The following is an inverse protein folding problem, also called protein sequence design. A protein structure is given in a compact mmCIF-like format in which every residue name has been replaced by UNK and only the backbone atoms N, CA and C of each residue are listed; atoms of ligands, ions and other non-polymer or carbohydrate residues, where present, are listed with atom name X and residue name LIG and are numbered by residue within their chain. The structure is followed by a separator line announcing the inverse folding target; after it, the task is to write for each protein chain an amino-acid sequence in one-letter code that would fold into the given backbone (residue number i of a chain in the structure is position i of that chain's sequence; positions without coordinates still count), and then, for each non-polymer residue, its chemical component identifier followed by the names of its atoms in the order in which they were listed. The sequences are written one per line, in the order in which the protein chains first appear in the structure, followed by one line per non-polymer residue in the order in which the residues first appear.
data_IF_217403186493
#
_entry.id   IF_217403186493
#
_cell.length_a   1.000
_cell.length_b   1.000
_cell.length_c   1.000
_cell.angle_alpha   90.00
_cell.angle_beta   90.00
_cell.angle_gamma   90.00
#
_symmetry.space_group_name_H-M   'P 1'
#
loop_
_entity.id
_entity.type
_entity.pdbx_description
1 polymer ?
#
# COMPACT_ATOMS: atom_id res chain seq x y z
N UNK A 1 -17.98 -15.89 -8.42
CA UNK A 1 -17.18 -14.52 -9.31
C UNK A 1 -16.89 -13.39 -9.03
N UNK A 2 -15.89 -13.34 -8.04
CA UNK A 2 -15.49 -11.94 -7.49
C UNK A 2 -15.80 -11.22 -8.53
N UNK A 3 -16.11 -9.74 -7.89
CA UNK A 3 -16.53 -8.63 -9.16
C UNK A 3 -15.29 -7.42 -8.91
N UNK A 4 -13.83 -7.87 -9.20
CA UNK A 4 -13.19 -6.79 -9.27
C UNK A 4 -13.53 -5.32 -9.86
N UNK A 5 -15.01 -5.61 -10.51
CA UNK A 5 -15.27 -3.70 -10.61
C UNK A 5 -16.26 -3.36 -9.36
N UNK A 6 -15.53 -3.61 -8.61
CA UNK A 6 -15.77 -2.89 -6.96
C UNK A 6 -14.93 -2.53 -6.48
N UNK A 7 -13.45 -2.74 -6.38
CA UNK A 7 -12.04 -3.00 -6.74
C UNK A 7 -12.07 -1.57 -6.49
N UNK A 8 -12.01 -1.25 -8.32
CA UNK A 8 -12.15 -0.05 -8.93
C UNK A 8 -13.12 1.06 -9.04
N UNK A 9 -14.05 0.98 -8.05
CA UNK A 9 -15.12 2.11 -7.67
C UNK A 9 -14.11 3.12 -6.96
N UNK A 10 -13.35 2.17 -6.08
CA UNK A 10 -12.57 2.90 -4.87
C UNK A 10 -11.51 3.48 -4.78
N UNK A 11 -10.74 2.73 -5.69
CA UNK A 11 -8.84 2.61 -6.09
C UNK A 11 -8.80 3.15 -7.69
N UNK A 12 -8.13 4.02 -7.47
CA UNK A 12 -7.46 4.29 -8.85
C UNK A 12 -6.40 3.64 -9.42
N UNK A 13 -6.44 3.11 -10.63
CA UNK A 13 -4.78 2.63 -10.94
C UNK A 13 -4.39 3.58 -12.14
N UNK A 14 -3.03 4.06 -12.12
CA UNK A 14 -1.98 4.83 -12.80
C UNK A 14 -1.11 3.50 -13.42
N UNK A 15 -1.29 3.56 -14.65
CA UNK A 15 -0.09 2.76 -15.55
C UNK A 15 0.22 3.41 -17.03
N UNK A 16 0.99 4.26 -17.05
CA UNK A 16 1.21 4.95 -18.15
C UNK A 16 2.49 4.45 -18.96
N UNK A 17 2.54 3.21 -18.63
CA UNK A 17 3.36 2.09 -19.66
C UNK A 17 2.27 1.89 -20.56
N UNK A 18 2.59 1.81 -21.56
CA UNK A 18 1.72 0.92 -22.50
C UNK A 18 2.81 -0.25 -23.17
N UNK A 19 3.78 -0.12 -22.67
CA UNK A 19 4.76 -1.75 -23.28
C UNK A 19 4.26 -2.88 -22.67
N UNK A 20 4.79 -3.97 -22.84
CA UNK A 20 4.69 -5.17 -22.49
C UNK A 20 4.63 -5.32 -21.01
N UNK A 21 5.64 -4.79 -20.91
CA UNK A 21 5.40 -4.83 -18.80
C UNK A 21 4.34 -4.06 -18.35
N UNK A 22 4.01 -3.27 -18.65
CA UNK A 22 2.85 -2.19 -18.23
C UNK A 22 1.25 -2.50 -17.94
N UNK A 23 1.24 -3.51 -19.19
CA UNK A 23 0.30 -5.01 -19.47
C UNK A 23 0.27 -5.83 -18.62
N UNK A 24 1.70 -6.31 -18.37
CA UNK A 24 2.09 -7.16 -17.73
C UNK A 24 1.51 -7.01 -16.39
N UNK A 25 1.73 -5.95 -15.76
CA UNK A 25 1.26 -5.72 -14.47
C UNK A 25 0.29 -5.01 -13.69
N UNK A 26 -1.09 -4.62 -14.76
CA UNK A 26 -1.97 -4.54 -14.74
C UNK A 26 -2.69 -5.61 -14.64
N UNK A 27 -2.15 -7.39 -15.67
CA UNK A 27 -2.74 -8.54 -15.40
C UNK A 27 -2.67 -8.88 -13.81
N UNK A 28 -1.36 -9.10 -13.73
CA UNK A 28 -0.86 -9.18 -12.49
C UNK A 28 -1.50 -8.88 -11.40
N UNK A 29 -2.03 -7.20 -11.43
CA UNK A 29 -2.80 -6.80 -10.48
C UNK A 29 -4.23 -7.14 -10.47
N UNK A 30 -4.99 -7.57 -11.40
CA UNK A 30 -5.95 -8.49 -11.63
C UNK A 30 -6.30 -9.50 -11.25
N UNK A 31 -4.91 -10.25 -11.10
CA UNK A 31 -5.22 -11.94 -10.81
C UNK A 31 -5.15 -11.68 -9.60
N UNK A 32 -4.55 -10.60 -8.68
CA UNK A 32 -4.21 -10.31 -7.43
C UNK A 32 -5.88 -10.23 -6.15
N UNK A 33 -6.30 -8.99 -7.54
CA UNK A 33 -7.78 -8.44 -7.07
C UNK A 33 -8.59 -9.71 -6.50
N UNK A 34 -8.75 -10.20 -7.80
CA UNK A 34 -9.64 -11.23 -7.89
C UNK A 34 -9.83 -12.47 -6.69
N UNK A 35 -8.21 -12.81 -6.26
CA UNK A 35 -8.10 -13.77 -5.14
C UNK A 35 -8.37 -13.07 -3.90
N UNK A 36 -7.97 -11.82 -3.53
CA UNK A 36 -8.62 -11.17 -2.23
C UNK A 36 -10.03 -11.05 -2.23
N UNK A 37 -10.75 -11.34 -1.18
CA UNK A 37 -12.01 -11.49 -0.18
C UNK A 37 -12.37 -10.60 -0.28
N UNK A 38 -13.68 -10.44 -1.10
CA UNK A 38 -14.71 -8.87 -1.17
C UNK A 38 -14.90 -7.89 0.14
N UNK A 39 -14.34 -8.14 1.17
CA UNK A 39 -14.58 -7.18 2.27
C UNK A 39 -12.93 -7.08 2.51
N UNK A 40 -11.88 -7.28 1.90
CA UNK A 40 -10.77 -6.90 1.86
C UNK A 40 -10.36 -5.95 0.81
N UNK A 41 -11.22 -5.57 -0.32
CA UNK A 41 -11.12 -5.02 -1.46
C UNK A 41 -11.80 -3.78 -1.34
N UNK A 42 -12.96 -3.54 -0.63
CA UNK A 42 -13.74 -2.18 0.47
C UNK A 42 -12.82 -1.43 1.22
N UNK A 43 -11.69 -2.98 1.97
CA UNK A 43 -10.85 -1.10 2.85
C UNK A 43 -9.38 -0.98 1.75
N UNK A 44 -9.34 -1.73 0.53
CA UNK A 44 -8.26 -0.92 -0.52
C UNK A 44 -8.63 0.44 -0.66
N UNK A 45 -8.48 1.67 -0.40
CA UNK A 45 -9.27 2.92 -1.52
C UNK A 45 -7.99 3.57 -1.08
N UNK A 46 -7.80 4.63 -2.74
CA UNK A 46 -6.68 5.52 -3.24
C UNK A 46 -6.57 5.49 -4.45
N UNK A 47 -4.97 5.00 -4.19
CA UNK A 47 -4.41 5.43 -5.71
C UNK A 47 -2.94 4.58 -5.63
N UNK A 48 -2.93 3.27 -7.03
CA UNK A 48 -1.62 2.36 -7.29
C UNK A 48 -1.45 3.02 -8.08
N UNK A 49 0.15 3.66 -8.52
CA UNK A 49 0.77 3.61 -9.50
C UNK A 49 2.31 2.97 -9.71
N UNK A 50 2.16 2.55 -11.10
CA UNK A 50 3.30 2.12 -11.51
C UNK A 50 3.88 2.86 -12.14
N UNK A 51 4.98 3.36 -11.57
CA UNK A 51 6.26 4.18 -12.41
C UNK A 51 7.83 3.51 -12.06
N UNK A 52 8.37 4.68 -12.69
CA UNK A 52 9.82 4.56 -13.08
C UNK A 52 10.29 5.41 -12.05
N UNK A 53 11.35 5.44 -11.45
CA UNK A 53 11.63 6.33 -10.77
C UNK A 53 12.07 7.40 -10.40
N UNK A 54 12.16 7.79 -11.58
CA UNK A 54 12.16 9.27 -12.37
C UNK A 54 10.58 9.98 -12.34
N UNK A 55 9.70 9.12 -12.97
CA UNK A 55 7.75 9.22 -12.87
C UNK A 55 7.50 9.62 -11.35
N UNK A 56 8.32 8.46 -10.52
CA UNK A 56 7.36 8.69 -9.48
C UNK A 56 8.14 10.01 -8.83
N UNK A 57 9.38 10.12 -9.27
CA UNK A 57 9.99 11.54 -8.30
C UNK A 57 9.27 12.96 -8.58
N UNK A 58 9.02 12.74 -10.10
CA UNK A 58 8.24 14.09 -10.41
C UNK A 58 6.88 14.08 -10.20
N UNK A 59 6.09 12.99 -10.08
CA UNK A 59 4.52 13.07 -9.26
C UNK A 59 4.68 13.55 -7.71
N UNK A 60 6.00 12.87 -6.92
CA UNK A 60 5.69 13.15 -5.40
C UNK A 60 6.01 14.51 -5.36
N UNK A 61 7.07 15.03 -6.32
CA UNK A 61 7.43 16.49 -5.93
C UNK A 61 6.38 18.07 -6.32
N UNK A 62 5.35 17.75 -7.57
CA UNK A 62 4.32 18.13 -7.60
C UNK A 62 3.51 17.63 -6.72
N UNK A 63 3.03 17.14 -5.88
CA UNK A 63 2.35 16.82 -4.62
C UNK A 63 2.51 17.64 -3.27
N UNK A 64 3.96 17.27 -3.30
CA UNK A 64 4.67 18.11 -2.19
C UNK A 64 4.39 19.77 -2.22
N UNK A 65 4.31 20.35 -3.33
CA UNK A 65 4.04 21.38 -3.85
C UNK A 65 2.77 22.02 -3.73
N UNK A 66 1.81 20.93 -3.97
CA UNK A 66 0.07 21.25 -3.87
C UNK A 66 -0.37 21.57 -2.03
N UNK A 67 0.58 20.53 -1.16
CA UNK A 67 0.57 20.37 0.18
C UNK A 67 1.29 20.81 0.81
N UNK A 68 2.31 21.67 0.70
CA UNK A 68 3.20 22.00 1.40
C UNK A 68 4.05 21.42 2.42
N UNK A 69 3.83 19.87 2.08
CA UNK A 69 4.33 18.83 3.07
C UNK A 69 5.46 17.67 1.84
N UNK A 70 7.22 17.92 1.97
CA UNK A 70 7.68 16.94 1.34
C UNK A 70 7.53 15.48 1.81
N UNK A 71 7.33 14.72 0.65
CA UNK A 71 7.34 12.86 1.00
C UNK A 71 8.82 12.93 1.40
N UNK A 72 9.21 11.94 1.81
CA UNK A 72 10.39 11.66 2.30
C UNK A 72 10.75 10.70 1.06
N UNK A 73 11.74 11.44 0.19
CA UNK A 73 12.08 11.09 -1.29
C UNK A 73 13.41 9.79 -0.96
N UNK A 74 14.02 10.34 -0.10
CA UNK A 74 15.13 9.23 0.30
C UNK A 74 14.73 7.45 0.53
N UNK A 75 13.32 7.21 0.85
CA UNK A 75 13.04 5.86 0.94
C UNK A 75 12.48 5.45 -0.38
N UNK A 76 11.95 6.44 -1.02
CA UNK A 76 11.77 5.96 -2.99
C UNK A 76 13.25 5.45 -3.31
N UNK A 77 14.05 6.13 -2.97
CA UNK A 77 15.28 6.10 -4.12
C UNK A 77 16.29 4.50 -3.00
N UNK A 78 15.69 4.35 -2.16
CA UNK A 78 16.63 3.37 -1.24
C UNK A 78 15.74 2.13 -1.48
N UNK A 79 14.00 1.75 -1.49
CA UNK A 79 13.87 0.49 -1.32
C UNK A 79 12.85 0.43 -2.31
N UNK A 80 13.00 1.41 -3.44
CA UNK A 80 12.47 1.40 -5.07
C UNK A 80 10.57 1.16 -4.79
N UNK A 81 9.74 0.84 -3.50
CA UNK A 81 8.27 1.72 -3.18
C UNK A 81 8.13 2.19 -2.37
N UNK A 82 7.63 3.28 -2.87
CA UNK A 82 6.92 4.27 -1.57
C UNK A 82 5.53 4.29 -1.50
N UNK A 83 4.69 3.71 -0.33
CA UNK A 83 3.84 3.82 0.23
C UNK A 83 3.69 5.59 1.07
N UNK A 84 2.57 6.21 0.71
CA UNK A 84 2.48 7.89 0.96
C UNK A 84 1.44 7.39 1.42
N UNK A 85 1.28 7.59 2.50
CA UNK A 85 -0.23 8.38 3.52
C UNK A 85 -0.23 9.78 3.41
N UNK A 86 -1.88 9.52 2.78
CA UNK A 86 -2.26 11.35 2.82
C UNK A 86 -3.39 11.29 3.42
N UNK A 87 -3.24 12.23 4.86
CA UNK A 87 -4.29 12.96 5.27
C UNK A 87 -4.57 14.24 5.24
N UNK A 88 -5.84 14.29 4.26
CA UNK A 88 -6.39 15.66 4.28
C UNK A 88 -7.15 16.24 5.34
N UNK A 89 -6.69 16.70 6.20
CA UNK A 89 -7.11 17.22 7.47
C UNK A 89 -8.65 16.67 7.97
N UNK A 90 -9.32 16.90 8.65
CA UNK A 90 -10.46 16.60 9.53
C UNK A 90 -11.32 15.81 8.20
N UNK A 91 -11.64 15.46 7.16
CA UNK A 91 -12.26 14.80 5.97
C UNK A 91 -12.07 13.42 6.06
N UNK A 92 -13.26 12.50 6.10
CA UNK A 92 -13.56 11.43 5.73
C UNK A 92 -12.88 10.64 4.55
N UNK A 93 -12.24 11.62 3.66
CA UNK A 93 -11.49 10.88 2.15
C UNK A 93 -10.09 10.77 2.35
N UNK A 94 -9.38 10.27 3.19
CA UNK A 94 -8.19 9.75 3.56
C UNK A 94 -7.74 8.75 2.57
N UNK A 95 -6.97 8.80 1.76
CA UNK A 95 -6.60 8.18 0.66
C UNK A 95 -5.30 8.19 0.20
N UNK A 96 -4.80 6.21 0.47
CA UNK A 96 -3.73 5.44 0.00
C UNK A 96 -3.06 6.14 -1.30
N UNK A 97 -1.85 6.62 -1.61
CA UNK A 97 -0.92 6.37 -2.21
C UNK A 97 0.14 5.83 -2.64
N UNK A 98 -0.12 4.49 -3.09
CA UNK A 98 1.28 3.71 -3.68
C UNK A 98 1.90 4.03 -5.03
N UNK A 99 3.40 3.75 -5.01
CA UNK A 99 3.80 4.11 -5.95
C UNK A 99 4.45 2.84 -6.05
N UNK A 100 4.48 1.75 -6.99
CA UNK A 100 5.33 0.48 -7.27
C UNK A 100 6.61 1.07 -8.12
N UNK A 101 7.29 0.68 -8.03
CA UNK A 101 8.75 1.29 -8.29
C UNK A 101 9.15 -0.23 -10.12
N UNK A 102 9.15 0.21 -10.73
CA UNK A 102 9.09 -0.99 -12.00
C UNK A 102 10.50 -1.00 -12.81
N UNK A 103 11.61 -0.09 -12.06
CA UNK A 103 12.87 -0.13 -13.16
C UNK A 103 13.15 -0.78 -13.36
N UNK A 104 13.15 -2.48 -12.07
CA UNK A 104 13.77 -3.44 -12.03
C UNK A 104 12.91 -4.80 -12.13
N UNK A 105 11.54 -4.53 -12.80
CA UNK A 105 10.45 -5.71 -12.39
C UNK A 105 10.54 -6.20 -13.98
N UNK A 106 11.07 -5.78 -14.87
CA UNK A 106 10.61 -6.77 -16.32
C UNK A 106 11.85 -8.28 -16.10
N UNK A 107 12.67 -8.48 -15.22
CA UNK A 107 13.58 -9.45 -15.02
C UNK A 107 12.63 -10.69 -13.60
N UNK A 108 12.41 -9.87 -12.94
CA UNK A 108 11.00 -11.11 -11.63
C UNK A 108 10.01 -11.29 -12.26
N UNK A 109 10.02 -12.65 -11.49
CA UNK A 109 8.99 -13.55 -11.69
C UNK A 109 7.46 -13.07 -11.62
N UNK A 110 6.58 -13.66 -12.44
CA UNK A 110 5.78 -13.37 -11.52
C UNK A 110 4.86 -13.51 -10.76
N UNK A 111 5.29 -14.23 -9.50
CA UNK A 111 5.24 -14.26 -7.74
C UNK A 111 5.30 -12.91 -7.30
N UNK A 112 7.03 -13.11 -7.69
CA UNK A 112 7.50 -11.96 -6.95
C UNK A 112 6.79 -10.87 -7.13
N UNK A 113 6.26 -10.34 -8.79
CA UNK A 113 5.48 -8.97 -8.73
C UNK A 113 4.12 -9.17 -8.49
N UNK A 114 3.49 -9.98 -8.02
CA UNK A 114 2.46 -10.41 -7.49
C UNK A 114 2.26 -10.02 -5.91
N UNK A 115 3.41 -10.61 -5.48
CA UNK A 115 4.26 -10.97 -3.82
C UNK A 115 4.12 -8.72 -3.32
N UNK A 116 4.96 -8.05 -4.18
CA UNK A 116 4.87 -6.83 -4.04
C UNK A 116 3.39 -6.44 -4.31
N UNK A 117 2.54 -6.54 -5.07
CA UNK A 117 1.49 -5.80 -5.31
C UNK A 117 0.76 -6.41 -3.49
N UNK A 118 0.50 -7.54 -3.65
CA UNK A 118 -0.31 -8.05 -2.50
C UNK A 118 0.16 -7.37 -0.81
N UNK A 119 1.73 -7.54 -0.79
CA UNK A 119 2.34 -6.56 0.36
C UNK A 119 1.58 -5.19 0.42
N UNK A 120 1.44 -4.46 -0.17
CA UNK A 120 1.64 -2.81 -0.75
C UNK A 120 -0.49 -2.43 -0.84
N UNK A 121 -0.97 -3.72 -1.31
CA UNK A 121 -2.46 -4.30 -0.72
C UNK A 121 -2.71 -4.17 0.66
N UNK A 122 -1.62 -5.25 1.42
CA UNK A 122 -1.96 -5.15 2.84
C UNK A 122 -1.53 -3.87 4.05
N UNK A 123 -0.56 -3.24 2.94
CA UNK A 123 -0.45 -2.07 3.75
C UNK A 123 -1.19 -1.02 3.89
N UNK A 124 -2.13 -0.85 2.77
CA UNK A 124 -3.49 -0.16 2.81
C UNK A 124 -4.68 -0.15 3.75
N UNK A 125 -4.90 -1.81 3.64
CA UNK A 125 -6.09 -2.13 4.34
C UNK A 125 -5.30 -2.09 6.25
N UNK A 126 -4.11 -2.40 6.43
CA UNK A 126 -3.34 -2.51 7.38
C UNK A 126 -4.22 -1.45 8.99
N UNK A 127 -4.02 -0.33 8.35
CA UNK A 127 -5.00 0.82 9.59
C UNK A 127 -5.82 0.36 9.74
N UNK A 128 -7.16 0.22 8.73
CA UNK A 128 -8.48 -0.44 8.96
C UNK A 128 -8.50 -1.58 9.90
N UNK A 129 -7.91 -2.79 9.82
CA UNK A 129 -7.71 -4.09 10.79
C UNK A 129 -7.28 -3.49 12.06
N UNK A 130 -5.98 -2.72 12.04
CA UNK A 130 -5.87 -2.20 13.24
C UNK A 130 -6.94 -1.68 14.36
N UNK A 131 -7.27 -0.81 13.09
CA UNK A 131 -8.74 0.23 14.37
C UNK A 131 -9.92 -0.88 14.24
N UNK A 132 -10.03 -1.64 13.65
CA UNK A 132 -11.26 -2.74 13.95
C UNK A 132 -11.10 -3.76 15.16
N UNK A 133 -9.70 -4.30 14.98
CA UNK A 133 -9.11 -5.26 16.16
C UNK A 133 -9.13 -4.24 17.77
N UNK A 134 -8.83 -2.97 17.27
CA UNK A 134 -8.60 -2.09 19.02
C UNK A 134 -10.32 -1.65 19.26
N UNK A 135 -11.47 -1.92 18.39
CA UNK A 135 -12.46 -0.59 18.14
C UNK A 135 -13.05 -0.86 19.88
N UNK A 136 -13.16 -1.71 20.58
CA UNK A 136 -13.70 -2.02 21.86
C UNK A 136 -12.71 -1.08 22.98
N UNK A 137 -11.34 -1.42 22.70
CA UNK A 137 -10.79 -0.79 23.46
C UNK A 137 -11.13 0.83 23.07
N UNK A 138 -10.18 1.46 22.30
CA UNK A 138 -10.72 2.48 21.48
C UNK A 138 -11.77 3.46 21.97
N UNK A 139 -13.16 2.99 21.93
CA UNK A 139 -14.16 3.36 22.26
C UNK A 139 -14.18 3.60 24.04
N UNK A 140 -13.77 3.31 24.60
CA UNK A 140 -13.39 3.20 26.68
C UNK A 140 -12.56 4.17 26.40
N UNK A 141 -11.72 5.17 25.87
CA UNK A 141 -10.36 5.77 25.85
C UNK A 141 -10.95 7.53 25.62
N UNK A 142 -10.49 7.90 26.79
CA UNK A 142 -10.11 9.51 26.27
C UNK A 142 -9.73 10.14 25.11
N UNK A 143 -10.69 11.02 24.41
CA UNK A 143 -10.84 11.36 23.14
C UNK A 143 -9.31 11.68 22.75
N UNK A 144 -8.53 12.41 23.85
CA UNK A 144 -7.05 12.86 23.36
C UNK A 144 -6.15 11.32 23.26
N UNK A 145 -6.10 10.32 24.25
CA UNK A 145 -5.88 8.74 24.22
C UNK A 145 -5.65 8.30 23.50
N UNK A 146 -7.37 8.28 22.44
CA UNK A 146 -8.03 7.53 21.21
C UNK A 146 -7.26 8.05 20.38
N UNK A 147 -6.82 9.44 20.02
CA UNK A 147 -6.42 10.01 19.17
C UNK A 147 -4.78 9.86 18.57
N UNK A 148 -4.30 9.80 20.04
CA UNK A 148 -2.74 9.32 19.68
C UNK A 148 -2.64 7.45 19.42
N UNK A 149 -3.57 7.15 20.08
CA UNK A 149 -3.49 5.23 19.49
C UNK A 149 -4.08 4.99 18.00
N UNK A 150 -5.19 5.99 17.59
CA UNK A 150 -5.07 6.15 16.07
C UNK A 150 -4.38 6.54 15.46
N UNK A 151 -3.49 7.44 15.61
CA UNK A 151 -2.45 8.33 15.42
C UNK A 151 -0.82 6.71 14.56
N UNK A 152 -0.94 6.07 15.84
CA UNK A 152 0.20 4.99 15.96
C UNK A 152 -0.10 3.73 14.86
N UNK A 153 -1.69 3.59 14.46
CA UNK A 153 -1.72 2.63 13.74
C UNK A 153 -1.96 3.30 12.09
N UNK A 154 -1.79 4.37 12.33
CA UNK A 154 -1.36 5.51 10.68
C UNK A 154 -0.30 5.98 10.15
N UNK A 155 0.54 5.79 11.27
CA UNK A 155 2.25 6.34 11.03
C UNK A 155 2.92 4.99 11.27
N UNK A 156 3.25 4.72 10.15
CA UNK A 156 4.76 3.88 9.44
C UNK A 156 5.63 4.42 10.39
N UNK A 157 6.67 3.67 11.24
CA UNK A 157 7.74 4.35 11.36
C UNK A 157 8.67 4.34 10.06
N UNK A 158 9.33 5.20 10.12
CA UNK A 158 10.21 5.72 9.20
C UNK A 158 11.22 5.29 8.56
N UNK A 159 11.89 4.47 10.06
CA UNK A 159 13.56 4.01 10.33
C UNK A 159 13.33 2.26 10.01
N UNK A 160 13.97 2.05 8.93
CA UNK A 160 13.44 0.23 8.22
C UNK A 160 14.62 -0.25 8.98
N UNK A 161 15.74 0.18 10.11
CA UNK A 161 16.48 -0.46 10.56
C UNK A 161 15.79 -1.12 12.09
N UNK A 162 14.88 -0.33 12.49
CA UNK A 162 14.01 0.08 13.75
C UNK A 162 13.61 -1.26 13.83
N UNK A 163 13.22 -1.84 15.23
CA UNK A 163 12.72 -3.03 15.32
C UNK A 163 11.06 -3.17 15.18
N UNK A 164 10.29 -2.01 15.34
CA UNK A 164 8.79 -1.42 15.19
C UNK A 164 8.83 -1.75 13.68
N UNK A 165 9.67 -1.01 13.02
CA UNK A 165 8.99 -1.30 11.38
C UNK A 165 9.71 -2.84 11.18
N UNK A 166 10.56 -3.59 11.34
CA UNK A 166 10.59 -4.95 10.85
C UNK A 166 8.98 -5.78 11.15
N UNK A 167 8.85 -5.32 12.77
CA UNK A 167 7.34 -6.16 13.33
C UNK A 167 6.29 -5.51 12.58
N UNK A 168 6.17 -4.49 12.27
CA UNK A 168 4.95 -3.95 11.14
C UNK A 168 5.09 -4.38 9.92
N UNK A 169 6.77 -4.55 8.91
CA UNK A 169 6.51 -5.09 8.25
C UNK A 169 5.65 -7.43 7.98
N UNK A 170 6.65 -7.50 9.11
CA UNK A 170 6.09 -8.94 9.11
C UNK A 170 4.56 -9.18 9.61
N UNK A 171 3.94 -8.66 10.00
CA UNK A 171 2.17 -8.18 10.37
C UNK A 171 1.90 -7.61 8.77
N UNK A 172 2.37 -7.22 8.31
CA UNK A 172 2.02 -6.94 6.68
C UNK A 172 2.05 -8.21 5.88
N UNK A 173 3.32 -8.90 5.81
CA UNK A 173 3.48 -10.61 4.66
C UNK A 173 2.83 -11.16 5.68
N UNK A 174 2.89 -11.18 6.96
CA UNK A 174 1.33 -12.39 7.53
C UNK A 174 0.42 -12.27 6.88
N UNK A 175 -0.03 -10.79 6.87
CA UNK A 175 -1.85 -10.80 6.40
C UNK A 175 -1.88 -11.54 5.05
N UNK A 176 -0.61 -10.92 4.27
CA UNK A 176 -0.92 -10.99 2.40
C UNK A 176 -0.97 -12.94 2.39
N UNK A 177 -0.16 -13.03 3.51
CA UNK A 177 -0.06 -14.97 3.34
C UNK A 177 -1.34 -15.72 4.10
N UNK A 178 -2.01 -14.89 5.38
CA UNK A 178 -3.80 -15.25 5.77
C UNK A 178 -4.41 -15.28 4.39
N UNK A 179 -4.60 -14.26 3.71
CA UNK A 179 -4.93 -14.28 2.48
C UNK A 179 -4.86 -14.79 1.48
N UNK A 180 -3.95 -15.64 1.77
CA UNK A 180 -3.74 -16.80 0.80
C UNK A 180 -2.51 -16.60 -0.41
N UNK A 181 -1.81 -15.90 -0.08
CA UNK A 181 -0.65 -15.34 -1.08
C UNK A 181 0.74 -15.57 -0.46
N UNK A 182 0.91 -17.23 0.33
CA UNK A 182 2.07 -17.59 0.78
C UNK A 182 3.13 -17.55 -0.40
N UNK A 183 2.95 -18.48 -1.49
CA UNK A 183 3.71 -18.35 -2.25
C UNK A 183 4.41 -17.07 -2.63
N UNK A 184 3.78 -16.21 -2.69
CA UNK A 184 3.98 -14.84 -3.71
C UNK A 184 4.80 -14.23 -2.42
N UNK A 185 4.67 -13.83 -1.28
CA UNK A 185 5.32 -13.41 -0.19
C UNK A 185 6.75 -14.28 -0.12
N UNK A 186 6.70 -15.37 -0.07
CA UNK A 186 8.25 -16.37 -0.17
C UNK A 186 9.13 -15.78 -1.32
N UNK A 187 8.47 -15.63 -2.67
CA UNK A 187 8.54 -15.55 -4.26
C UNK A 187 9.25 -13.89 -3.89
N UNK A 188 8.88 -12.75 -2.70
CA UNK A 188 9.13 -11.58 -2.60
C UNK A 188 10.46 -11.24 -1.77
N UNK A 189 10.54 -12.06 -0.48
CA UNK A 189 11.36 -12.63 0.36
C UNK A 189 12.90 -13.24 0.32
N UNK A 190 12.79 -13.78 -1.23
CA UNK A 190 13.96 -14.77 -1.77
C UNK A 190 14.67 -13.81 -2.43
#
# INVERSE_FOLDING_TARGET
MVNTADFYKHTTVSCDMLDPLGKRLLSLLDEVVERLPDEEQFKITGMIRFDTRQTASEFWQQISHQWGHAPDFSRVERDGNCEYRFSYGDRADDRYIITIIVDDLHSRTDDYIKGLIVHELSEMSYPFRKLQENWDSLKKMKPKARQVMMNKFTNSTSDPGSKEYQDHEAEVNNEAIRLGFQKEIEALEA
#
